data_IF_321768399491
#
_entry.id   IF_321768399491
#
_cell.length_a   1.000
_cell.length_b   1.000
_cell.length_c   1.000
_cell.angle_alpha   90.00
_cell.angle_beta   90.00
_cell.angle_gamma   90.00
#
_symmetry.space_group_name_H-M   'P 1'
#
loop_
_entity.id
_entity.type
_entity.pdbx_description
1 polymer ?
#
# COMPACT_ATOMS: atom_id res chain seq x y z
N UNK A 1 -8.41 20.20 -26.17
CA UNK A 1 -8.38 18.90 -25.07
C UNK A 1 -7.45 18.24 -24.40
N UNK A 2 -5.88 18.49 -25.24
CA UNK A 2 -4.78 17.90 -24.46
C UNK A 2 -4.57 18.00 -23.29
N UNK A 3 -4.79 19.32 -22.78
CA UNK A 3 -4.20 20.27 -21.23
C UNK A 3 -5.21 19.44 -20.25
N UNK A 4 -6.17 18.76 -19.89
CA UNK A 4 -6.88 17.98 -19.27
C UNK A 4 -6.46 16.73 -19.24
N UNK A 5 -5.93 16.12 -19.82
CA UNK A 5 -5.34 14.54 -20.03
C UNK A 5 -3.81 14.83 -19.61
N UNK A 6 -3.29 16.14 -19.48
CA UNK A 6 -1.67 16.11 -18.61
C UNK A 6 -2.30 16.62 -17.30
N UNK A 7 -3.42 17.70 -17.00
CA UNK A 7 -3.42 17.98 -15.77
C UNK A 7 -3.76 16.47 -15.44
N UNK A 8 -4.87 15.42 -15.51
CA UNK A 8 -5.13 14.55 -14.67
C UNK A 8 -3.72 13.76 -14.41
N UNK A 9 -3.04 13.71 -15.46
CA UNK A 9 -1.60 12.73 -14.81
C UNK A 9 -1.23 13.69 -13.86
N UNK A 10 -0.72 14.70 -13.73
CA UNK A 10 -0.25 15.28 -12.87
C UNK A 10 -0.58 15.09 -11.57
N UNK A 11 -2.19 15.35 -11.42
CA UNK A 11 -2.66 15.22 -10.41
C UNK A 11 -2.75 14.15 -9.85
N UNK A 12 -2.81 12.99 -10.44
CA UNK A 12 -2.16 11.78 -10.00
C UNK A 12 -1.02 11.05 -9.97
N UNK A 13 -0.35 11.58 -10.36
CA UNK A 13 1.26 11.29 -10.16
C UNK A 13 1.46 12.38 -8.40
N UNK A 14 0.94 12.93 -8.20
CA UNK A 14 0.90 13.98 -6.99
C UNK A 14 0.10 12.79 -5.66
N UNK A 15 -1.10 12.86 -6.07
CA UNK A 15 -1.74 11.62 -5.50
C UNK A 15 -0.74 10.40 -4.69
N UNK A 16 -0.12 9.99 -5.81
CA UNK A 16 0.25 8.94 -5.32
C UNK A 16 1.93 9.37 -4.72
N UNK A 17 3.08 10.50 -5.01
CA UNK A 17 3.74 10.54 -4.09
C UNK A 17 3.16 10.98 -2.45
N UNK A 18 2.00 12.19 -2.37
CA UNK A 18 1.45 11.97 -1.23
C UNK A 18 1.07 10.80 -0.36
N UNK A 19 0.32 9.80 -0.95
CA UNK A 19 0.23 8.53 -0.70
C UNK A 19 1.47 7.69 0.10
N UNK A 20 2.68 7.52 -0.59
CA UNK A 20 3.68 7.05 -0.26
C UNK A 20 4.39 7.78 0.80
N UNK A 21 4.61 9.44 0.67
CA UNK A 21 5.05 9.64 1.62
C UNK A 21 4.09 9.62 3.31
N UNK A 22 2.69 9.15 3.25
CA UNK A 22 2.10 9.08 4.34
C UNK A 22 2.02 7.25 4.90
N UNK A 23 2.70 6.93 3.82
CA UNK A 23 3.27 5.34 3.92
C UNK A 23 3.87 5.15 5.04
N UNK A 24 3.71 4.45 6.30
CA UNK A 24 4.70 4.05 6.94
C UNK A 24 5.63 2.87 7.10
N UNK A 25 6.18 2.66 6.27
CA UNK A 25 7.31 1.63 5.59
C UNK A 25 8.01 0.88 6.64
N UNK A 26 7.71 1.79 7.51
CA UNK A 26 8.45 0.98 8.94
C UNK A 26 8.60 -0.67 8.63
N UNK A 27 9.57 -1.73 9.26
CA UNK A 27 9.17 -3.03 9.18
C UNK A 27 8.60 -4.03 7.72
N UNK A 28 8.87 -2.92 6.56
CA UNK A 28 8.17 -3.26 5.45
C UNK A 28 10.05 -3.18 4.41
N UNK A 29 10.10 -4.88 3.60
CA UNK A 29 10.86 -5.12 2.65
C UNK A 29 10.64 -4.60 1.70
N UNK A 30 10.96 -3.38 1.48
CA UNK A 30 11.11 -2.63 0.14
C UNK A 30 11.42 -3.35 -1.23
N UNK A 31 10.09 -3.65 -1.84
CA UNK A 31 11.13 -4.78 -3.19
C UNK A 31 11.35 -3.23 -4.86
N UNK A 32 10.22 -2.38 -4.64
CA UNK A 32 10.12 -1.47 -5.84
C UNK A 32 9.77 0.41 -5.15
N UNK A 33 9.92 0.76 -5.48
CA UNK A 33 9.77 2.34 -4.61
C UNK A 33 8.52 2.80 -4.37
N UNK A 34 7.45 1.76 -5.25
CA UNK A 34 6.10 1.90 -4.56
C UNK A 34 5.34 -0.28 -4.18
N UNK A 35 6.70 -0.54 -3.87
CA UNK A 35 6.30 -2.15 -3.33
C UNK A 35 7.06 -2.58 -1.96
N UNK A 36 5.83 -2.78 -1.18
CA UNK A 36 6.49 -3.28 -0.39
C UNK A 36 6.20 -4.52 0.01
N UNK A 37 6.64 -5.60 1.14
CA UNK A 37 6.36 -6.97 1.69
C UNK A 37 6.65 -6.80 3.00
N UNK A 38 5.91 -7.57 3.86
CA UNK A 38 6.16 -7.94 5.11
C UNK A 38 5.71 -9.33 5.67
N UNK A 39 5.99 -9.86 6.54
CA UNK A 39 5.50 -11.17 7.28
C UNK A 39 5.04 -10.52 8.40
N UNK A 40 3.72 -10.92 8.59
CA UNK A 40 2.91 -11.19 9.57
C UNK A 40 2.67 -12.56 10.12
N UNK A 41 2.98 -12.75 11.03
CA UNK A 41 3.44 -14.32 11.55
C UNK A 41 3.25 -15.23 10.20
N UNK A 42 2.95 -16.17 9.97
CA UNK A 42 3.00 -16.77 9.13
C UNK A 42 2.32 -16.46 7.69
N UNK A 43 1.79 -15.23 7.42
CA UNK A 43 1.15 -14.90 6.55
C UNK A 43 2.24 -13.85 5.89
N UNK A 44 2.69 -13.86 4.57
CA UNK A 44 3.09 -12.77 3.48
C UNK A 44 2.30 -11.73 3.16
N UNK A 45 2.32 -10.38 3.77
CA UNK A 45 1.73 -9.38 2.72
C UNK A 45 2.67 -8.71 1.97
N UNK A 46 2.08 -8.32 0.67
CA UNK A 46 2.46 -7.06 -0.79
C UNK A 46 1.61 -6.03 -0.45
N UNK A 47 2.49 -5.20 -0.12
CA UNK A 47 1.70 -3.80 -0.05
C UNK A 47 2.05 -2.87 -0.83
N UNK A 48 1.23 -2.10 -1.89
CA UNK A 48 1.72 -0.62 -3.05
C UNK A 48 0.85 0.98 -2.19
N UNK A 49 1.17 1.51 -1.38
CA UNK A 49 0.60 2.11 -0.47
C UNK A 49 0.21 3.40 -2.20
N UNK A 50 0.70 4.03 -2.86
CA UNK A 50 0.46 4.28 -4.18
C UNK A 50 -0.33 3.75 -4.63
N UNK A 51 -0.83 3.06 -5.08
CA UNK A 51 -1.86 2.08 -5.74
C UNK A 51 -3.04 1.60 -5.02
N UNK A 52 -3.23 2.13 -3.53
CA UNK A 52 -4.18 1.12 -2.85
C UNK A 52 -4.25 -0.27 -2.69
N UNK A 53 -3.34 -0.88 -2.79
CA UNK A 53 -3.73 -2.36 -3.18
C UNK A 53 -3.02 -3.13 -2.35
N UNK A 54 -3.25 -4.22 -1.67
CA UNK A 54 -2.12 -5.31 -1.05
C UNK A 54 -2.72 -6.42 -1.54
N UNK A 55 -1.72 -7.59 -1.84
CA UNK A 55 -2.21 -9.29 -1.87
C UNK A 55 -1.74 -9.91 -0.30
N UNK A 56 -1.93 -10.94 0.14
CA UNK A 56 -2.45 -11.63 0.93
C UNK A 56 -1.87 -13.18 0.53
N UNK A 57 -0.56 -13.29 1.06
CA UNK A 57 -0.45 -14.72 0.59
C UNK A 57 0.01 -15.31 -0.35
N UNK A 58 0.07 -14.18 -1.97
CA UNK A 58 0.17 -14.80 -3.20
C UNK A 58 -1.42 -14.59 -3.27
N UNK A 59 -2.75 -15.11 -2.84
CA UNK A 59 -4.31 -15.55 -3.23
C UNK A 59 -4.71 -14.04 -3.12
N UNK A 60 -5.11 -13.77 -1.61
CA UNK A 60 -6.06 -12.54 -1.63
C UNK A 60 -5.72 -11.08 -2.03
N UNK A 61 -6.41 -10.56 -2.74
CA UNK A 61 -6.11 -9.45 -3.06
C UNK A 61 -7.12 -8.48 -2.36
N UNK A 62 -6.69 -7.02 -2.09
CA UNK A 62 -7.41 -5.89 -0.96
C UNK A 62 -7.31 -4.70 -2.05
N UNK A 63 -8.06 -4.05 -2.38
CA UNK A 63 -7.89 -2.74 -2.51
C UNK A 63 -9.24 -1.73 -2.34
N UNK A 64 -8.08 -0.60 -2.15
CA UNK A 64 -8.93 0.82 -1.65
C UNK A 64 -7.88 1.15 -0.23
N UNK A 65 -7.67 2.50 -0.69
CA UNK A 65 -6.55 3.26 0.55
C UNK A 65 -7.20 2.53 1.64
N UNK A 66 -8.43 3.13 2.02
CA UNK A 66 -9.23 2.40 3.35
C UNK A 66 -9.15 1.51 4.08
N UNK A 67 -9.43 0.30 3.11
CA UNK A 67 -9.51 -0.82 3.44
C UNK A 67 -8.00 -1.70 3.59
N UNK A 68 -7.30 -1.16 2.87
CA UNK A 68 -6.16 -1.62 2.64
C UNK A 68 -5.49 -1.27 4.25
N UNK A 69 -5.60 0.21 4.32
CA UNK A 69 -4.67 0.34 5.78
C UNK A 69 -5.41 0.19 7.16
N UNK A 70 -6.80 0.10 6.83
CA UNK A 70 -7.60 -0.71 8.06
C UNK A 70 -7.34 -2.02 8.02
N UNK A 71 -6.75 -3.01 6.87
CA UNK A 71 -6.48 -4.30 6.95
C UNK A 71 -4.66 -4.16 7.41
N UNK A 72 -3.86 -3.36 7.27
CA UNK A 72 -2.83 -3.68 7.49
C UNK A 72 -2.58 -3.42 8.90
N UNK A 73 -3.45 -2.28 9.84
CA UNK A 73 -3.62 -1.72 11.31
C UNK A 73 -4.12 -3.03 11.53
N UNK A 74 -4.59 -3.86 11.24
CA UNK A 74 -5.54 -5.24 11.73
C UNK A 74 -4.23 -6.01 12.37
N UNK A 75 -3.41 -6.30 11.43
CA UNK A 75 -2.51 -7.44 11.22
C UNK A 75 -1.16 -7.04 12.31
N UNK A 76 -0.85 -5.40 11.89
CA UNK A 76 0.29 -5.50 12.80
C UNK A 76 -0.22 -5.10 14.12
N UNK A 77 -2.15 -4.67 14.83
CA UNK A 77 -2.22 -5.43 16.44
C UNK A 77 -2.63 -6.80 16.58
N UNK A 78 -2.33 -7.69 15.40
CA UNK A 78 -1.93 -8.95 15.53
C UNK A 78 -1.15 -9.70 16.20
N UNK A 79 -0.24 -8.65 15.31
CA UNK A 79 1.28 -9.16 15.45
C UNK A 79 2.24 -9.16 16.54
N UNK A 80 1.63 -7.94 17.66
CA UNK A 80 2.17 -7.37 19.12
C UNK A 80 1.03 -8.11 20.11
N UNK A 81 0.19 -9.32 19.87
CA UNK A 81 -0.61 -9.93 20.85
C UNK A 81 0.31 -11.26 20.69
N UNK A 82 1.22 -11.75 21.90
CA UNK A 82 1.87 -13.10 22.30
C UNK A 82 0.94 -14.04 22.27
#
# INVERSE_FOLDING_TARGET
>A
MGDIFNAQRAATKEHRAEMLGKADTTGWKQHTPWHFSRMFGAKRVDWWPSAGKAQINGREMVYGHRKVNAFIAKLKAKEVQP
#
